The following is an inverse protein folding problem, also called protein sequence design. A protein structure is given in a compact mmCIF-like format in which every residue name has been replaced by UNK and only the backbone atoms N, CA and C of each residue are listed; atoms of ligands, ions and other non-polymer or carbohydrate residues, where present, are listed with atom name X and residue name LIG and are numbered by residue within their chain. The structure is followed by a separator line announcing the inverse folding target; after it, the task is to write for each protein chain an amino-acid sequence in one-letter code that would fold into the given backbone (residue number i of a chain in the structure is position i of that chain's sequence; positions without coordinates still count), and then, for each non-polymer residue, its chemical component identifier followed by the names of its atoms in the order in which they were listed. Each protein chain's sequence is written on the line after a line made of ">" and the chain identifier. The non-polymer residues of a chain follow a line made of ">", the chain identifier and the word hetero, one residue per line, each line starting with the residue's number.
data_IF_018265651104
#
_entry.id   IF_018265651104
#
_cell.length_a   1.000
_cell.length_b   1.000
_cell.length_c   1.000
_cell.angle_alpha   90.00
_cell.angle_beta   90.00
_cell.angle_gamma   90.00
#
_symmetry.space_group_name_H-M   'P 1'
#
loop_
_entity.id
_entity.type
_entity.pdbx_description
1 polymer ?
#
# COMPACT_ATOMS: atom_id res chain seq x y z
N UNK A 1 3.86 15.32 -6.46
CA UNK A 1 4.62 16.01 -5.85
C UNK A 1 6.32 16.09 -6.41
N UNK A 2 6.25 17.28 -7.07
CA UNK A 2 7.23 17.11 -8.00
C UNK A 2 8.32 17.72 -7.42
N UNK A 3 10.02 17.12 -8.00
CA UNK A 3 10.83 17.61 -7.36
C UNK A 3 10.96 19.10 -8.24
N UNK A 4 10.36 19.95 -8.66
CA UNK A 4 10.37 21.32 -9.19
C UNK A 4 9.91 21.94 -8.54
N UNK A 5 8.94 21.70 -7.41
CA UNK A 5 8.63 22.43 -6.50
C UNK A 5 9.68 22.50 -5.34
N UNK A 6 10.19 21.25 -5.12
CA UNK A 6 11.00 21.13 -4.05
C UNK A 6 12.73 22.38 -4.66
N UNK A 7 12.86 22.37 -5.56
CA UNK A 7 13.95 23.01 -6.09
C UNK A 7 13.38 25.13 -6.34
N UNK A 8 12.49 24.79 -6.87
CA UNK A 8 11.55 26.24 -6.31
C UNK A 8 11.93 26.88 -4.96
N UNK A 9 11.65 26.08 -4.11
CA UNK A 9 11.42 26.60 -2.98
C UNK A 9 12.71 26.61 -2.23
N UNK A 10 14.00 25.83 -2.47
CA UNK A 10 15.20 25.64 -2.01
C UNK A 10 15.98 27.00 -2.93
N UNK A 11 15.54 27.63 -4.20
CA UNK A 11 15.98 28.73 -4.74
C UNK A 11 15.55 29.82 -4.28
N UNK A 12 14.07 29.85 -3.55
CA UNK A 12 13.60 31.18 -2.63
C UNK A 12 14.26 31.82 -1.77
N UNK A 13 15.68 31.00 -1.52
CA UNK A 13 16.89 31.42 -0.12
C UNK A 13 17.82 32.32 -0.64
N UNK A 14 17.98 32.37 -1.91
CA UNK A 14 19.05 32.83 -2.82
C UNK A 14 19.15 31.80 -4.10
N UNK A 15 20.91 32.46 -4.77
CA UNK A 15 21.05 31.64 -6.06
C UNK A 15 22.25 30.12 -5.40
N UNK A 16 21.72 29.31 -6.20
CA UNK A 16 22.34 27.62 -6.01
C UNK A 16 23.11 27.24 -6.90
N UNK A 17 23.58 26.32 -7.28
CA UNK A 17 23.92 25.28 -8.17
C UNK A 17 23.40 24.09 -7.89
N UNK A 18 23.32 23.28 -9.51
CA UNK A 18 22.70 21.99 -8.64
C UNK A 18 23.57 21.19 -7.80
N UNK A 19 24.36 20.77 -7.77
CA UNK A 19 25.16 19.77 -6.74
C UNK A 19 24.53 20.51 -5.53
N UNK A 20 24.52 21.80 -5.13
CA UNK A 20 24.04 22.24 -3.65
C UNK A 20 22.96 21.95 -3.76
N UNK A 21 21.72 22.63 -4.64
CA UNK A 21 20.43 21.95 -4.68
C UNK A 21 19.99 20.64 -4.38
N UNK A 22 20.73 19.36 -4.77
CA UNK A 22 20.46 18.19 -4.08
C UNK A 22 20.76 18.16 -3.01
N UNK A 23 21.97 18.25 -2.35
CA UNK A 23 22.03 18.06 -0.86
C UNK A 23 21.74 18.93 0.33
N UNK A 24 20.96 19.55 -0.70
CA UNK A 24 19.71 20.52 0.86
C UNK A 24 18.43 19.89 0.23
N UNK A 25 18.01 19.53 -0.86
CA UNK A 25 16.98 18.49 -1.12
C UNK A 25 16.92 16.88 0.21
N UNK A 26 18.02 16.45 -0.22
CA UNK A 26 18.57 15.27 0.25
C UNK A 26 18.31 15.54 1.62
N UNK A 27 18.94 16.90 2.02
CA UNK A 27 19.12 17.05 3.89
C UNK A 27 17.68 17.17 4.46
N UNK A 28 16.44 17.89 3.37
CA UNK A 28 15.27 17.98 4.32
C UNK A 28 14.34 16.61 3.53
N UNK A 29 14.56 15.71 2.88
CA UNK A 29 13.94 14.78 2.58
C UNK A 29 14.38 13.35 3.30
N UNK A 30 15.78 13.70 2.93
CA UNK A 30 16.55 12.18 3.46
C UNK A 30 16.55 11.62 2.36
N UNK A 31 17.18 9.73 2.30
CA UNK A 31 17.31 9.34 1.28
C UNK A 31 16.46 8.43 0.90
N UNK A 32 14.98 8.78 1.36
CA UNK A 32 13.59 8.65 1.20
C UNK A 32 13.44 8.95 -0.14
N UNK A 33 13.61 9.84 -0.60
CA UNK A 33 13.55 10.31 -2.02
C UNK A 33 15.08 10.99 -2.98
N UNK A 34 15.62 9.80 -3.27
CA UNK A 34 16.86 10.11 -3.98
C UNK A 34 17.09 10.76 -5.19
N UNK A 35 17.86 11.66 -5.25
CA UNK A 35 17.78 12.76 -6.50
C UNK A 35 19.19 12.80 -7.17
N UNK A 36 19.16 12.36 -8.11
CA UNK A 36 20.29 12.10 -8.89
C UNK A 36 20.47 13.22 -9.11
N UNK A 37 21.79 14.03 -9.36
CA UNK A 37 22.43 15.37 -10.18
C UNK A 37 22.20 15.41 -11.41
N UNK A 38 21.68 14.54 -12.62
CA UNK A 38 21.18 15.14 -13.85
C UNK A 38 19.94 14.92 -13.99
N UNK A 39 19.22 14.25 -12.95
CA UNK A 39 17.72 14.62 -12.71
C UNK A 39 17.44 16.46 -12.08
N UNK A 40 18.15 16.94 -11.30
CA UNK A 40 18.43 18.57 -10.87
C UNK A 40 18.27 18.81 -12.03
N UNK A 41 19.34 18.48 -12.94
CA UNK A 41 19.69 19.66 -14.17
C UNK A 41 18.47 19.93 -14.97
N UNK A 42 18.14 17.84 -15.46
CA UNK A 42 16.68 18.00 -15.76
C UNK A 42 15.64 18.93 -15.80
N UNK A 43 15.78 18.85 -14.79
CA UNK A 43 14.63 19.67 -13.88
C UNK A 43 14.73 21.15 -14.29
N UNK A 44 16.04 21.85 -13.52
CA UNK A 44 16.50 23.11 -14.03
C UNK A 44 15.94 22.95 -15.47
N UNK A 45 16.86 22.70 -16.51
CA UNK A 45 16.26 23.35 -17.76
C UNK A 45 14.77 23.45 -18.24
N UNK A 46 14.40 22.52 -17.92
CA UNK A 46 12.80 22.33 -17.63
C UNK A 46 11.91 23.87 -17.02
N UNK A 47 12.39 24.09 -16.29
CA UNK A 47 11.93 25.30 -15.08
C UNK A 47 12.66 26.87 -16.26
N UNK A 48 13.57 26.18 -16.13
CA UNK A 48 14.30 27.54 -16.96
C UNK A 48 13.66 28.13 -18.58
N UNK A 49 13.26 26.91 -19.20
CA UNK A 49 12.20 26.50 -20.28
C UNK A 49 11.26 27.70 -19.69
N UNK A 50 10.51 26.88 -19.09
CA UNK A 50 9.46 27.32 -18.42
C UNK A 50 9.08 29.05 -18.04
N UNK A 51 10.70 29.79 -17.74
CA UNK A 51 10.37 31.40 -16.85
C UNK A 51 10.35 30.96 -16.03
N UNK A 52 10.68 30.19 -15.01
CA UNK A 52 10.25 30.10 -13.75
C UNK A 52 11.90 30.17 -12.50
N UNK A 53 12.39 30.03 -13.86
CA UNK A 53 14.27 30.00 -13.05
C UNK A 53 15.09 30.59 -14.09
N UNK A 54 16.00 31.29 -13.77
CA UNK A 54 17.20 31.72 -14.90
C UNK A 54 18.58 31.88 -14.09
N UNK A 55 19.79 31.30 -15.15
CA UNK A 55 20.69 31.62 -14.45
C UNK A 55 21.47 33.25 -14.30
N UNK A 56 21.88 33.24 -13.40
CA UNK A 56 22.60 33.84 -12.19
C UNK A 56 23.71 34.20 -12.50
N UNK A 57 24.55 33.56 -13.04
CA UNK A 57 26.15 33.58 -13.63
C UNK A 57 26.90 32.18 -13.17
N UNK A 58 28.13 32.43 -12.48
CA UNK A 58 28.76 30.89 -11.92
C UNK A 58 29.33 31.43 -10.98
N UNK A 59 29.48 30.79 -9.90
CA UNK A 59 30.21 30.72 -9.00
C UNK A 59 31.89 30.90 -9.11
N UNK A 60 32.66 30.98 -8.44
CA UNK A 60 33.76 30.81 -8.13
C UNK A 60 34.32 29.98 -8.92
N UNK A 61 34.16 28.49 -8.54
CA UNK A 61 34.29 27.64 -9.30
C UNK A 61 34.17 27.41 -10.85
N UNK A 62 33.09 28.16 -11.64
CA UNK A 62 32.73 27.81 -12.53
C UNK A 62 31.01 27.17 -12.77
N UNK A 63 30.31 26.77 -11.59
CA UNK A 63 29.85 26.00 -11.93
C UNK A 63 28.36 27.17 -12.09
N UNK A 64 27.11 26.86 -12.76
CA UNK A 64 25.86 27.71 -13.41
C UNK A 64 24.84 27.85 -11.94
N UNK A 65 24.88 28.61 -11.51
CA UNK A 65 23.86 29.10 -10.37
C UNK A 65 22.91 29.88 -10.97
N UNK A 66 21.68 28.82 -10.11
CA UNK A 66 19.93 29.29 -10.40
C UNK A 66 19.64 30.32 -9.62
N UNK A 67 18.81 31.34 -9.79
CA UNK A 67 18.15 31.84 -9.60
C UNK A 67 16.41 31.82 -9.62
N UNK A 68 15.79 31.53 -8.67
CA UNK A 68 13.97 31.83 -9.08
C UNK A 68 13.44 33.29 -9.88
N UNK A 69 12.93 32.98 -10.24
CA UNK A 69 11.86 34.54 -11.00
C UNK A 69 10.67 35.24 -10.23
N UNK A 70 10.75 36.04 -10.28
CA UNK A 70 9.29 36.47 -10.09
C UNK A 70 7.59 35.09 -10.34
N UNK A 71 7.79 34.70 -11.72
CA UNK A 71 7.29 33.72 -12.06
C UNK A 71 7.18 32.60 -11.35
N UNK A 72 7.94 32.09 -10.92
CA UNK A 72 9.05 31.01 -9.99
C UNK A 72 8.12 31.47 -8.63
N UNK A 73 8.23 32.47 -8.35
CA UNK A 73 7.56 32.70 -6.64
C UNK A 73 6.02 32.77 -6.85
N UNK A 74 5.57 33.35 -8.02
CA UNK A 74 4.22 32.99 -7.94
C UNK A 74 3.62 31.82 -7.64
N UNK A 75 4.17 30.70 -8.36
CA UNK A 75 4.09 29.44 -8.83
C UNK A 75 4.08 28.87 -7.59
N UNK A 76 5.38 28.85 -6.82
CA UNK A 76 5.68 28.49 -5.72
C UNK A 76 4.65 28.83 -4.72
N UNK A 77 4.60 29.95 -4.58
CA UNK A 77 3.28 30.40 -3.70
C UNK A 77 1.99 29.92 -4.13
N UNK A 78 1.45 29.50 -5.23
CA UNK A 78 -0.02 29.29 -5.69
C UNK A 78 0.24 27.29 -5.08
N UNK A 79 1.46 26.75 -5.12
CA UNK A 79 2.01 25.58 -4.66
C UNK A 79 1.28 25.45 -3.21
N UNK A 80 1.98 26.38 -2.58
CA UNK A 80 1.92 26.05 -1.15
C UNK A 80 0.73 26.25 -0.38
N UNK A 81 -0.24 26.91 -1.05
CA UNK A 81 -1.62 27.29 -0.87
C UNK A 81 -2.82 26.44 -1.54
N UNK A 82 -2.45 25.56 -2.10
CA UNK A 82 -3.18 24.18 -3.19
C UNK A 82 -3.18 23.72 -2.33
N UNK A 83 -4.28 23.10 -1.80
CA UNK A 83 -4.59 21.36 -0.90
C UNK A 83 -3.81 20.16 -2.29
N UNK A 84 -3.44 19.22 -1.57
CA UNK A 84 -3.31 18.10 -2.36
C UNK A 84 -4.39 17.34 -2.76
N UNK A 85 -4.55 16.86 -4.32
CA UNK A 85 -5.73 16.34 -4.65
C UNK A 85 -5.70 15.20 -4.32
N UNK A 86 -6.88 14.49 -3.75
CA UNK A 86 -7.13 13.15 -3.31
C UNK A 86 -8.58 12.21 -3.98
N UNK A 87 -8.77 12.96 -4.88
CA UNK A 87 -9.60 12.65 -5.55
C UNK A 87 -9.45 10.99 -6.52
N UNK A 88 -7.82 11.36 -6.70
CA UNK A 88 -7.29 10.46 -7.46
C UNK A 88 -6.64 9.38 -7.18
N UNK A 89 -6.44 8.97 -6.14
CA UNK A 89 -5.40 8.32 -5.25
C UNK A 89 -4.54 7.53 -5.84
N UNK A 90 -2.99 7.45 -5.72
CA UNK A 90 -2.34 6.87 -6.92
C UNK A 90 -2.47 5.33 -6.19
N UNK A 91 -2.62 4.30 -7.14
CA UNK A 91 -3.09 3.05 -6.86
C UNK A 91 -2.24 1.97 -6.47
N UNK A 92 -3.11 1.93 -5.26
CA UNK A 92 -2.48 1.18 -3.82
C UNK A 92 -1.63 -0.27 -4.35
N UNK A 93 -0.07 -0.42 -4.77
CA UNK A 93 0.01 -2.01 -5.14
C UNK A 93 -0.06 -3.02 -4.22
N UNK A 94 -0.04 -2.77 -3.43
CA UNK A 94 -0.29 -4.11 -2.04
C UNK A 94 -1.67 -4.03 -1.77
N UNK A 95 -2.75 -3.35 -1.98
CA UNK A 95 -3.76 -3.52 -1.83
C UNK A 95 -4.67 -4.38 -3.22
N UNK A 96 -3.70 -3.82 -4.24
CA UNK A 96 -3.92 -4.90 -5.55
C UNK A 96 -3.52 -6.29 -5.23
N UNK A 97 -2.22 -6.27 -5.00
CA UNK A 97 -1.84 -7.33 -5.10
C UNK A 97 -2.24 -8.66 -3.90
N UNK A 98 -3.05 -8.16 -2.65
CA UNK A 98 -3.44 -9.10 -1.66
C UNK A 98 -5.17 -9.28 -2.85
N UNK A 99 -6.00 -8.06 -3.21
CA UNK A 99 -7.24 -8.13 -4.17
C UNK A 99 -7.12 -9.42 -4.92
N UNK A 100 -5.47 -9.33 -5.90
CA UNK A 100 -5.50 -10.40 -7.18
C UNK A 100 -5.22 -12.50 -6.33
N UNK A 101 -4.53 -11.99 -4.86
CA UNK A 101 -4.19 -13.13 -4.38
C UNK A 101 -5.61 -14.01 -3.95
N UNK A 102 -6.38 -13.56 -3.82
CA UNK A 102 -7.68 -14.40 -3.23
C UNK A 102 -8.25 -14.96 -4.39
N UNK A 103 -7.82 -14.92 -5.55
CA UNK A 103 -8.51 -15.68 -7.05
C UNK A 103 -7.67 -16.49 -7.39
N UNK A 104 -6.21 -16.26 -7.19
CA UNK A 104 -4.83 -16.93 -7.59
C UNK A 104 -4.68 -18.67 -7.29
N UNK A 105 -4.17 -19.51 -8.08
CA UNK A 105 -4.32 -20.72 -7.72
C UNK A 105 -2.91 -20.65 -7.27
N UNK A 106 -3.15 -21.42 -6.12
CA UNK A 106 -1.71 -21.55 -5.66
C UNK A 106 -0.61 -20.63 -4.55
N UNK A 107 -1.75 -19.23 -4.34
CA UNK A 107 -1.21 -18.48 -3.63
C UNK A 107 -1.66 -18.66 -2.35
N UNK A 108 -0.57 -18.83 -1.39
CA UNK A 108 -0.54 -18.92 -0.04
C UNK A 108 -0.82 -16.87 0.63
N UNK A 109 -2.21 -16.94 0.69
CA UNK A 109 -2.67 -15.21 1.02
C UNK A 109 -2.08 -14.98 2.10
N UNK A 110 -1.96 -15.80 3.25
CA UNK A 110 -1.65 -15.68 5.01
C UNK A 110 0.36 -15.14 4.52
N UNK A 111 0.93 -16.14 3.92
CA UNK A 111 2.58 -16.48 3.52
C UNK A 111 2.61 -14.49 2.95
N UNK A 112 1.44 -14.47 2.16
CA UNK A 112 1.48 -12.81 1.09
C UNK A 112 1.56 -12.08 2.50
N UNK A 113 0.85 -11.93 3.17
CA UNK A 113 0.35 -10.87 4.14
C UNK A 113 1.12 -10.86 5.39
N UNK A 114 1.95 -12.07 5.77
CA UNK A 114 3.02 -12.37 6.65
C UNK A 114 4.51 -11.30 6.23
N UNK A 115 5.03 -11.94 4.81
CA UNK A 115 5.75 -11.36 4.06
C UNK A 115 5.87 -10.17 4.10
N UNK A 116 4.85 -9.35 3.77
CA UNK A 116 4.63 -8.30 3.88
C UNK A 116 4.74 -6.59 5.07
N UNK A 117 4.39 -7.73 6.37
CA UNK A 117 4.14 -7.47 7.95
C UNK A 117 4.97 -7.60 8.15
N UNK A 118 6.56 -8.37 8.19
CA UNK A 118 7.71 -8.15 8.26
C UNK A 118 8.52 -7.02 7.27
N UNK A 119 8.58 -6.90 5.94
CA UNK A 119 8.62 -5.82 5.99
C UNK A 119 8.03 -4.41 6.01
N UNK A 120 6.79 -4.22 6.73
CA UNK A 120 6.28 -2.48 7.22
C UNK A 120 7.02 -2.34 8.55
N UNK A 121 7.29 -3.70 9.23
CA UNK A 121 7.62 -3.82 10.87
C UNK A 121 8.96 -3.22 10.77
N UNK A 122 10.33 -4.11 9.79
CA UNK A 122 11.60 -3.44 9.53
C UNK A 122 11.35 -1.94 9.48
N UNK A 123 11.04 -1.54 8.17
CA UNK A 123 10.90 0.17 7.75
C UNK A 123 10.39 0.83 8.96
N UNK A 124 9.36 0.50 9.73
CA UNK A 124 8.81 1.68 10.90
C UNK A 124 9.56 1.49 11.72
N UNK A 125 10.92 0.06 12.19
CA UNK A 125 12.36 0.37 13.62
C UNK A 125 13.10 1.02 12.83
N UNK A 126 13.45 0.91 11.17
CA UNK A 126 14.43 1.84 10.36
C UNK A 126 14.10 3.51 10.62
N UNK A 127 12.91 3.53 10.31
CA UNK A 127 12.95 5.11 10.63
C UNK A 127 12.57 5.49 11.87
N UNK A 128 11.93 5.14 13.04
CA UNK A 128 11.88 5.21 14.03
C UNK A 128 13.20 5.23 15.17
N UNK A 129 14.38 4.32 14.21
CA UNK A 129 15.72 4.97 14.75
C UNK A 129 16.29 6.15 14.11
N UNK A 130 15.63 6.43 12.90
CA UNK A 130 16.70 7.66 12.17
C UNK A 130 15.40 9.10 13.20
N UNK A 131 14.36 8.89 13.48
CA UNK A 131 13.80 10.02 14.33
C UNK A 131 14.54 9.99 15.39
N UNK A 132 14.95 9.17 16.12
CA UNK A 132 15.87 9.32 17.47
C UNK A 132 17.18 10.50 16.85
N UNK A 133 17.73 9.83 15.87
CA UNK A 133 18.75 10.76 15.86
C UNK A 133 18.76 12.54 15.03
N UNK A 134 17.24 12.14 14.51
CA UNK A 134 16.69 13.57 13.74
C UNK A 134 17.02 14.29 15.23
N UNK A 135 15.90 13.92 16.47
CA UNK A 135 15.58 15.03 17.19
C UNK A 135 17.16 15.22 18.16
N UNK A 136 17.90 14.19 18.31
CA UNK A 136 19.40 14.52 18.80
C UNK A 136 20.23 15.23 18.21
N UNK A 137 20.04 15.36 17.01
CA UNK A 137 20.72 16.35 16.08
C UNK A 137 20.06 17.95 16.21
N UNK A 138 18.70 18.20 16.45
CA UNK A 138 18.32 19.12 16.85
C UNK A 138 18.39 19.81 18.12
N UNK A 139 18.11 18.90 18.99
CA UNK A 139 18.20 19.10 20.86
C UNK A 139 19.89 19.82 20.62
N UNK A 140 20.85 19.13 19.96
CA UNK A 140 22.29 19.69 19.62
C UNK A 140 22.65 20.93 19.55
N UNK A 141 21.50 21.50 18.52
CA UNK A 141 21.62 23.17 18.45
C UNK A 141 22.64 23.31 17.42
N UNK A 142 22.69 22.18 16.23
CA UNK A 142 23.52 22.74 14.62
C UNK A 142 22.87 23.47 14.04
N UNK A 143 23.60 24.23 12.64
CA UNK A 143 23.68 25.02 11.99
C UNK A 143 22.63 24.81 10.71
N UNK A 144 21.81 23.38 10.87
CA UNK A 144 21.00 22.82 9.69
C UNK A 144 19.54 22.42 10.44
N UNK A 145 19.56 23.28 11.60
CA UNK A 145 18.35 22.82 13.20
C UNK A 145 16.68 22.82 11.70
N UNK A 146 16.71 23.77 10.91
CA UNK A 146 15.68 23.81 9.80
C UNK A 146 15.19 22.33 9.16
N UNK A 147 16.63 21.65 8.22
CA UNK A 147 16.45 21.08 7.64
C UNK A 147 16.49 19.51 8.36
N UNK A 148 16.93 19.54 9.57
CA UNK A 148 16.76 18.51 10.70
C UNK A 148 15.20 18.23 11.10
N UNK A 149 14.53 19.79 11.30
CA UNK A 149 13.27 19.30 11.20
C UNK A 149 12.35 19.04 9.91
N UNK A 150 12.62 19.43 8.87
CA UNK A 150 11.77 19.06 7.75
C UNK A 150 12.18 17.44 7.60
N UNK A 151 13.34 17.23 7.97
CA UNK A 151 13.71 15.73 7.60
C UNK A 151 12.38 15.15 8.71
N UNK A 152 12.67 15.41 9.90
CA UNK A 152 11.77 14.69 11.48
C UNK A 152 10.28 14.21 10.98
N UNK A 153 10.11 15.47 10.16
CA UNK A 153 8.05 15.51 9.76
C UNK A 153 8.06 14.37 8.68
N UNK A 154 9.31 14.65 7.94
CA UNK A 154 9.11 13.44 6.81
C UNK A 154 9.40 11.96 7.69
N UNK A 155 10.04 11.80 8.27
CA UNK A 155 9.98 10.33 8.94
C UNK A 155 8.90 10.14 9.70
N UNK A 156 8.16 11.34 10.66
CA UNK A 156 6.84 10.94 11.10
C UNK A 156 5.79 10.19 10.32
N UNK A 157 5.44 11.00 8.85
CA UNK A 157 5.13 11.06 7.71
C UNK A 157 5.19 9.17 7.55
N UNK A 158 6.55 8.92 7.46
CA UNK A 158 6.60 7.63 6.97
C UNK A 158 6.50 6.95 7.76
N UNK A 159 6.56 6.82 9.37
CA UNK A 159 6.06 6.01 10.51
C UNK A 159 4.72 5.55 10.29
N UNK A 160 3.83 6.85 10.59
CA UNK A 160 2.14 6.73 10.33
C UNK A 160 1.91 6.35 9.39
N UNK A 161 2.17 6.16 8.04
CA UNK A 161 2.24 5.15 6.63
C UNK A 161 2.13 3.70 7.09
N UNK A 162 3.59 3.89 7.81
CA UNK A 162 3.66 1.89 7.81
C UNK A 162 2.79 1.46 9.40
N UNK A 163 2.14 2.47 10.43
CA UNK A 163 1.48 2.07 11.17
C UNK A 163 -0.08 1.68 10.22
N UNK A 164 -0.23 2.85 9.54
CA UNK A 164 -1.48 2.48 8.93
C UNK A 164 -1.39 0.86 8.26
N UNK A 165 -0.58 0.44 7.62
CA UNK A 165 -0.40 -0.76 6.40
C UNK A 165 -0.20 -1.66 7.67
N UNK A 166 0.43 -1.62 8.58
CA UNK A 166 0.26 -2.52 9.59
C UNK A 166 -1.32 -3.00 10.06
N UNK A 167 -1.76 -2.40 10.77
CA UNK A 167 -3.23 -1.95 11.11
C UNK A 167 -3.75 -2.54 9.99
N UNK A 168 -3.97 -2.36 9.09
CA UNK A 168 -4.68 -2.69 7.99
C UNK A 168 -4.54 -4.25 7.15
N UNK A 169 -3.18 -4.60 7.80
CA UNK A 169 -2.79 -6.30 7.21
C UNK A 169 -3.55 -7.05 8.45
N UNK A 170 -3.37 -6.52 9.53
CA UNK A 170 -4.34 -6.82 10.63
C UNK A 170 -5.62 -7.30 10.45
N UNK A 171 -5.93 -6.18 9.95
CA UNK A 171 -7.72 -6.36 9.33
C UNK A 171 -7.57 -7.17 8.46
N UNK A 172 -7.24 -7.54 7.68
CA UNK A 172 -7.14 -8.26 6.22
C UNK A 172 -7.42 -9.85 7.02
N UNK A 173 -5.98 -9.98 7.80
CA UNK A 173 -5.62 -11.26 7.87
C UNK A 173 -6.98 -11.77 9.31
N UNK A 174 -7.37 -10.78 9.81
CA UNK A 174 -9.20 -11.39 10.57
C UNK A 174 -9.82 -11.79 9.60
N UNK A 175 -9.73 -10.84 8.61
CA UNK A 175 -11.01 -11.35 7.57
C UNK A 175 -11.13 -12.64 7.62
N UNK A 176 -9.48 -12.90 6.48
CA UNK A 176 -9.52 -13.94 5.80
C UNK A 176 -9.69 -15.01 6.61
N UNK A 177 -8.85 -15.35 7.95
CA UNK A 177 -9.93 -16.75 8.69
C UNK A 177 -11.36 -16.69 8.79
N UNK A 178 -12.15 -15.72 8.78
CA UNK A 178 -13.55 -15.69 9.43
C UNK A 178 -13.90 -16.31 8.49
N UNK A 179 -13.69 -15.62 6.59
CA UNK A 179 -14.24 -16.29 5.93
C UNK A 179 -13.58 -17.76 5.26
N UNK A 180 -12.49 -18.12 5.03
CA UNK A 180 -11.95 -19.28 5.19
C UNK A 180 -12.92 -20.15 6.38
N UNK A 181 -13.04 -20.29 7.89
CA UNK A 181 -13.85 -21.19 8.56
C UNK A 181 -15.64 -21.27 8.09
N UNK A 182 -16.01 -20.12 7.73
CA UNK A 182 -17.43 -19.84 7.12
C UNK A 182 -17.54 -20.76 5.68
N UNK A 183 -16.41 -20.91 4.85
CA UNK A 183 -16.49 -21.95 3.73
C UNK A 183 -16.27 -23.00 4.22
N UNK A 184 -15.83 -23.52 5.30
CA UNK A 184 -15.64 -24.89 6.06
C UNK A 184 -16.81 -25.32 6.21
N UNK A 185 -17.20 -24.27 7.04
CA UNK A 185 -18.94 -24.53 7.63
C UNK A 185 -19.94 -25.29 6.73
N UNK A 186 -19.70 -24.19 5.42
CA UNK A 186 -20.65 -23.96 4.24
C UNK A 186 -20.55 -25.57 3.39
N UNK A 187 -19.03 -26.16 3.13
CA UNK A 187 -18.75 -27.31 2.71
C UNK A 187 -19.25 -28.48 3.91
N UNK A 188 -19.01 -28.46 5.46
CA UNK A 188 -19.74 -29.54 5.82
C UNK A 188 -21.08 -29.44 6.35
N UNK A 189 -21.82 -29.06 5.70
CA UNK A 189 -23.32 -28.90 5.52
C UNK A 189 -23.57 -29.80 4.68
N UNK A 190 -24.19 -31.16 5.31
CA UNK A 190 -25.10 -32.23 4.60
C UNK A 190 -25.97 -31.13 3.75
N UNK A 191 -25.73 -31.85 2.19
CA UNK A 191 -26.69 -31.10 1.16
C UNK A 191 -27.89 -31.87 1.28
N UNK A 192 -29.36 -31.08 2.08
CA UNK A 192 -30.63 -32.00 2.61
C UNK A 192 -31.27 -32.41 1.46
N UNK A 193 -30.98 -32.42 0.30
CA UNK A 193 -30.70 -33.12 -1.06
C UNK A 193 -30.62 -34.86 -0.90
N UNK A 194 -29.89 -35.11 -0.36
CA UNK A 194 -29.63 -36.83 -0.10
C UNK A 194 -30.41 -37.89 0.70
N UNK A 195 -31.15 -36.10 2.08
CA UNK A 195 -32.15 -37.20 2.69
C UNK A 195 -33.42 -37.63 2.55
N UNK A 196 -33.75 -36.57 1.56
CA UNK A 196 -35.29 -37.31 0.45
C UNK A 196 -35.34 -38.22 -0.10
N UNK A 197 -33.75 -38.71 -0.96
CA UNK A 197 -33.96 -39.74 -1.94
C UNK A 197 -33.54 -41.27 -0.62
N UNK A 198 -33.30 -41.65 0.16
CA UNK A 198 -33.44 -42.63 1.17
C UNK A 198 -34.58 -42.92 1.50
N UNK A 199 -35.27 -41.80 2.01
CA UNK A 199 -36.59 -42.27 2.53
C UNK A 199 -38.06 -43.10 1.83
N UNK A 200 -37.46 -42.75 0.35
CA UNK A 200 -38.32 -42.89 -0.46
C UNK A 200 -38.05 -44.06 -1.12
N UNK A 201 -37.12 -45.08 -0.61
CA UNK A 201 -36.39 -46.58 -0.79
C UNK A 201 -36.97 -46.97 -0.01
N UNK A 202 -37.07 -47.11 1.54
CA UNK A 202 -37.41 -47.94 2.49
C UNK A 202 -38.89 -48.10 2.76
N UNK A 203 -39.59 -47.79 1.67
CA UNK A 203 -41.26 -48.19 2.32
C UNK A 203 -41.89 -49.11 1.24
N UNK A 204 -41.05 -49.46 0.34
CA UNK A 204 -41.61 -51.08 -0.63
C UNK A 204 -41.01 -52.32 0.08
N UNK A 205 -41.04 -52.90 1.25
CA UNK A 205 -41.18 -54.20 1.43
C UNK A 205 -42.07 -54.19 3.28
N UNK A 206 -43.29 -54.66 2.70
CA UNK A 206 -44.25 -55.18 3.64
C UNK A 206 -44.43 -56.84 3.20
N UNK A 207 -44.10 -57.78 3.98
CA UNK A 207 -44.62 -59.48 3.34
C UNK A 207 -46.02 -59.57 3.33
N UNK A 208 -46.64 -60.60 2.37
CA UNK A 208 -47.74 -60.97 2.27
C UNK A 208 -48.26 -62.30 3.59
N UNK A 209 -49.02 -61.45 4.06
CA UNK A 209 -49.92 -62.70 5.06
C UNK A 209 -50.42 -63.73 4.61
N UNK A 210 -50.40 -65.16 4.66
CA UNK A 210 -51.33 -66.16 4.26
C UNK A 210 -52.41 -66.29 5.42
N UNK A 211 -53.30 -66.58 4.76
CA UNK A 211 -54.33 -67.18 4.92
C UNK A 211 -55.30 -68.63 4.82
N UNK A 212 -55.76 -69.44 6.05
CA UNK A 212 -55.90 -70.49 5.83
C UNK A 212 -57.15 -71.28 5.57
N UNK A 213 -57.35 -72.60 5.33
CA UNK A 213 -58.39 -73.79 4.90
C UNK A 213 -59.56 -73.33 4.40
N UNK A 214 -59.76 -74.07 3.46
CA UNK A 214 -60.60 -75.38 3.64
C UNK A 214 -60.99 -75.98 2.25
N UNK A 215 -60.65 -77.42 1.84
CA UNK A 215 -61.36 -78.52 1.64
C UNK A 215 -62.93 -78.44 0.64
N UNK A 216 -62.56 -78.78 -0.30
CA UNK A 216 -64.46 -79.69 -0.89
C UNK A 216 -63.83 -80.18 -2.00
N UNK A 217 -63.18 -81.69 -1.93
CA UNK A 217 -63.43 -83.04 -3.03
C UNK A 217 -63.60 -82.87 -4.30
N UNK A 218 -63.80 -83.16 -5.24
CA UNK A 218 -64.45 -84.20 -6.17
C UNK A 218 -63.25 -84.06 -7.17
N UNK A 219 -63.16 -85.42 -7.79
CA UNK A 219 -62.97 -86.43 -9.36
C UNK A 219 -63.12 -85.28 -10.32
N UNK A 220 -62.87 -86.32 -11.39
CA UNK A 220 -62.32 -87.58 -11.92
C UNK A 220 -61.42 -87.47 -13.47
N UNK A 221 -60.59 -88.55 -13.55
CA UNK A 221 -60.40 -88.98 -15.06
C UNK A 221 -60.56 -87.86 -16.18
N UNK A 222 -59.80 -88.14 -17.07
CA UNK A 222 -58.89 -89.04 -17.60
C UNK A 222 -57.40 -88.41 -18.45
#
# INVERSE_FOLDING_TARGET
>A
MSIRHGLLALLEHGPRYGSQLRTEFESRTGSTWPLNVGQVYTTLNRLERDGMVAQSGADDAGHALYVITEAGHTELTNWFETPVDRSNPPRDELAIKLAMAIGAPGVDIRAVIQSQRHHTVKAMQDYTRLKAQALAAIESGGSQERDDVAWLLVLEQLIFQTEAEARWLDHCEVRLIRLSAQAERGASRPTATSLLGQQAQSTQSAPAAQSPQADRSGQSTA
#
